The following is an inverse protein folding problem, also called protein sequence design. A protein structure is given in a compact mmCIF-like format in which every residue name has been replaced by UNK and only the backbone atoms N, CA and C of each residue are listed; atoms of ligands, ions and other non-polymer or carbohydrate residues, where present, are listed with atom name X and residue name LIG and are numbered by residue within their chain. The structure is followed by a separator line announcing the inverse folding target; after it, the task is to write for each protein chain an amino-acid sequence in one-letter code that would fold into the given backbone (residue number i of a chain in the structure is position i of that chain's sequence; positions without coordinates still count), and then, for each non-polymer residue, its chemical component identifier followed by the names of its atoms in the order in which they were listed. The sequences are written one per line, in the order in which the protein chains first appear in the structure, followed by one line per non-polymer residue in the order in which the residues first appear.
data_IF_058693228595
#
_entry.id   IF_058693228595
#
_cell.length_a   1.000
_cell.length_b   1.000
_cell.length_c   1.000
_cell.angle_alpha   90.00
_cell.angle_beta   90.00
_cell.angle_gamma   90.00
#
_symmetry.space_group_name_H-M   'P 1'
#
loop_
_entity.id
_entity.type
_entity.pdbx_description
1 polymer ?
#
# COMPACT_ATOMS: atom_id res chain seq x y z
N UNK A 1 -23.16 3.39 8.40
CA UNK A 1 -22.01 2.88 6.90
C UNK A 1 -22.04 1.56 7.12
N UNK A 2 -22.35 0.50 6.45
CA UNK A 2 -21.37 -0.84 6.45
C UNK A 2 -20.52 -1.17 6.26
N UNK A 3 -19.50 -1.41 6.96
CA UNK A 3 -17.79 -1.42 6.90
C UNK A 3 -17.88 -2.64 5.66
N UNK A 4 -17.25 -2.77 4.38
CA UNK A 4 -17.12 -3.47 3.32
C UNK A 4 -15.54 -4.41 4.26
N UNK A 5 -16.10 -5.72 4.60
CA UNK A 5 -15.15 -6.49 4.98
C UNK A 5 -15.05 -7.48 3.85
N UNK A 6 -12.83 -7.63 3.76
CA UNK A 6 -12.69 -8.56 2.74
C UNK A 6 -11.38 -9.79 3.36
N UNK A 7 -11.63 -10.75 2.46
CA UNK A 7 -10.51 -11.71 2.90
C UNK A 7 -9.44 -11.40 1.92
N UNK A 8 -8.05 -11.49 2.29
CA UNK A 8 -6.80 -11.33 1.41
C UNK A 8 -6.07 -12.58 2.32
N UNK A 9 -5.24 -13.26 0.66
CA UNK A 9 -4.23 -14.25 0.87
C UNK A 9 -3.32 -13.50 0.10
N UNK A 10 -1.84 -14.07 0.81
CA UNK A 10 -0.70 -12.76 -0.03
C UNK A 10 0.48 -14.59 0.09
N UNK A 11 0.52 -14.63 -1.07
CA UNK A 11 1.76 -15.42 -1.78
C UNK A 11 3.27 -14.59 -2.15
N UNK A 12 4.46 -15.54 -1.26
CA UNK A 12 5.55 -14.82 -1.80
C UNK A 12 6.21 -15.98 -2.94
N UNK A 13 6.49 -15.42 -4.16
CA UNK A 13 6.42 -16.66 -5.44
C UNK A 13 7.88 -15.85 -5.88
N UNK A 14 8.78 -16.83 -6.03
CA UNK A 14 9.75 -16.90 -6.97
C UNK A 14 9.45 -17.38 -8.43
N UNK A 15 10.39 -17.26 -9.28
CA UNK A 15 10.20 -17.24 -10.46
C UNK A 15 9.55 -18.14 -11.62
N UNK A 16 9.57 -19.64 -10.51
CA UNK A 16 8.96 -20.71 -11.03
C UNK A 16 7.66 -20.98 -10.58
N UNK A 17 7.51 -20.28 -9.32
CA UNK A 17 6.18 -20.27 -8.97
C UNK A 17 5.55 -19.42 -9.33
N UNK A 18 5.89 -18.33 -9.81
CA UNK A 18 5.25 -17.51 -10.01
C UNK A 18 4.80 -18.18 -11.55
N UNK A 19 5.30 -19.15 -12.48
CA UNK A 19 5.03 -19.51 -13.76
C UNK A 19 3.83 -20.44 -13.59
N UNK A 20 3.78 -21.37 -12.16
CA UNK A 20 3.06 -22.28 -11.80
C UNK A 20 1.38 -21.29 -11.62
N UNK A 21 1.85 -20.08 -10.88
CA UNK A 21 0.65 -19.30 -10.29
C UNK A 21 -0.13 -18.70 -11.74
N UNK A 22 0.90 -18.44 -12.86
CA UNK A 22 0.09 -17.70 -14.07
C UNK A 22 -0.11 -19.07 -15.06
N UNK A 23 0.27 -19.77 -14.69
CA UNK A 23 -0.70 -21.47 -15.52
C UNK A 23 -2.15 -21.69 -15.01
N UNK A 24 -1.90 -21.39 -13.80
CA UNK A 24 -3.36 -21.84 -12.93
C UNK A 24 -4.10 -20.57 -13.35
N UNK A 25 -3.50 -19.31 -13.13
CA UNK A 25 -4.76 -18.18 -13.43
C UNK A 25 -4.96 -18.71 -14.42
N UNK A 26 -4.48 -18.93 -15.86
CA UNK A 26 -5.35 -19.08 -16.93
C UNK A 26 -6.14 -19.67 -17.41
N UNK A 27 -5.31 -21.01 -16.76
CA UNK A 27 -6.25 -23.00 -17.31
C UNK A 27 -7.14 -22.80 -15.98
N UNK A 28 -7.06 -22.48 -15.49
CA UNK A 28 -8.01 -23.34 -13.88
C UNK A 28 -8.79 -22.12 -12.98
N UNK A 29 -8.64 -21.00 -13.56
CA UNK A 29 -9.76 -19.87 -13.75
C UNK A 29 -10.14 -18.97 -13.93
N UNK A 30 -11.51 -18.37 -13.79
CA UNK A 30 -12.20 -17.47 -15.25
C UNK A 30 -11.10 -16.13 -14.85
N UNK A 31 -10.14 -16.04 -13.96
CA UNK A 31 -9.85 -14.43 -14.20
C UNK A 31 -9.32 -13.96 -15.48
N UNK A 32 -9.31 -12.57 -16.16
CA UNK A 32 -9.24 -11.59 -17.05
C UNK A 32 -8.49 -10.75 -16.34
N UNK A 33 -7.49 -9.46 -17.43
CA UNK A 33 -6.44 -8.87 -16.61
C UNK A 33 -8.02 -7.44 -16.66
N UNK A 34 -7.99 -6.72 -15.69
CA UNK A 34 -9.02 -5.72 -15.48
C UNK A 34 -8.36 -4.80 -15.71
N UNK A 35 -7.34 -4.37 -15.54
CA UNK A 35 -7.02 -2.56 -15.49
C UNK A 35 -5.27 -3.11 -16.18
N UNK A 36 -4.97 -2.34 -16.66
CA UNK A 36 -3.46 -2.23 -17.50
C UNK A 36 -2.81 -2.07 -16.08
N UNK A 37 -1.55 -2.69 -16.61
CA UNK A 37 -0.42 -2.75 -15.25
C UNK A 37 0.35 -1.24 -14.69
N UNK A 38 0.08 -0.93 -13.96
CA UNK A 38 0.69 0.37 -13.29
C UNK A 38 2.28 0.33 -12.09
N UNK A 39 2.27 1.37 -11.78
CA UNK A 39 3.18 1.50 -10.81
C UNK A 39 2.39 2.27 -9.30
N UNK A 40 2.57 1.72 -8.91
CA UNK A 40 2.11 1.28 -7.40
C UNK A 40 3.09 2.25 -6.03
N UNK A 41 2.98 3.58 -5.64
CA UNK A 41 3.73 3.71 -4.92
C UNK A 41 2.79 3.98 -3.10
N UNK A 42 3.66 3.66 -2.01
CA UNK A 42 3.55 4.17 -0.91
C UNK A 42 4.31 4.37 -0.13
N UNK A 43 3.97 5.07 0.87
CA UNK A 43 4.56 5.70 2.10
C UNK A 43 4.21 5.15 3.62
N UNK A 44 4.30 4.44 4.07
CA UNK A 44 3.92 4.07 5.54
C UNK A 44 3.93 4.96 6.65
N UNK A 45 3.20 5.21 7.20
CA UNK A 45 3.23 5.62 8.68
C UNK A 45 3.22 4.29 9.55
N UNK A 46 4.14 4.83 11.04
CA UNK A 46 4.03 4.17 12.57
C UNK A 46 4.11 4.97 13.67
N UNK A 47 3.80 4.65 14.51
CA UNK A 47 4.57 6.02 15.86
C UNK A 47 5.94 5.55 15.79
N UNK A 48 6.29 6.62 16.80
CA UNK A 48 7.95 6.25 17.12
C UNK A 48 8.68 4.93 18.06
N UNK A 49 7.17 4.25 18.54
CA UNK A 49 7.50 3.26 18.98
C UNK A 49 7.17 2.15 18.16
N UNK A 50 6.88 2.00 17.01
CA UNK A 50 6.94 0.98 15.94
C UNK A 50 5.71 0.69 16.44
N UNK A 51 4.79 0.34 16.62
CA UNK A 51 3.47 0.13 17.30
C UNK A 51 2.85 -1.46 16.32
N UNK A 52 2.70 -0.48 14.99
CA UNK A 52 2.43 -1.13 13.84
C UNK A 52 2.81 -2.35 13.14
N UNK A 53 4.25 -2.52 13.04
CA UNK A 53 4.52 -3.39 13.05
C UNK A 53 4.86 -4.51 14.21
N UNK A 54 4.64 -3.90 14.99
CA UNK A 54 5.53 -4.96 16.64
C UNK A 54 3.99 -5.64 16.31
N UNK A 55 2.92 -4.94 16.35
CA UNK A 55 1.40 -5.58 16.38
C UNK A 55 1.17 -6.75 14.96
N UNK A 56 1.64 -6.53 14.15
CA UNK A 56 1.66 -7.08 13.00
C UNK A 56 2.60 -8.47 12.91
N UNK A 57 3.84 -8.47 13.59
CA UNK A 57 4.53 -9.65 13.96
C UNK A 57 4.08 -10.19 15.36
N UNK A 58 4.01 -9.92 16.01
CA UNK A 58 2.98 -10.37 17.14
C UNK A 58 1.60 -11.10 16.71
N UNK A 59 0.97 -10.76 15.62
CA UNK A 59 -0.24 -11.50 15.15
C UNK A 59 -1.74 -11.17 15.53
N UNK A 60 -1.56 -9.43 16.27
CA UNK A 60 -2.52 -9.22 16.60
C UNK A 60 -3.92 -8.70 16.19
N UNK A 61 -4.44 -8.71 16.47
CA UNK A 61 -5.96 -9.65 15.73
C UNK A 61 -6.78 -7.84 15.26
N UNK A 62 -6.54 -7.07 16.15
CA UNK A 62 -6.83 -5.50 15.83
C UNK A 62 -5.91 -4.68 15.99
N UNK A 63 -5.88 -4.36 14.67
CA UNK A 63 -4.42 -3.74 13.59
C UNK A 63 -4.76 -2.33 12.86
N UNK A 64 -3.43 -1.83 12.94
CA UNK A 64 -4.23 -0.64 11.70
C UNK A 64 -2.58 -0.50 11.07
N UNK A 65 -3.04 -0.06 9.62
CA UNK A 65 -1.55 0.21 8.88
C UNK A 65 -2.12 1.18 7.95
N UNK A 66 -1.24 2.32 8.23
CA UNK A 66 -1.48 3.65 7.76
C UNK A 66 -0.82 3.94 6.82
N UNK A 67 -0.86 4.72 5.26
CA UNK A 67 -0.57 4.96 4.22
C UNK A 67 -0.74 6.18 3.60
N UNK A 68 0.45 6.74 2.75
CA UNK A 68 -0.25 7.64 1.63
C UNK A 68 0.13 6.71 0.40
N UNK A 69 -0.31 6.82 -0.39
CA UNK A 69 -0.36 6.08 -1.60
C UNK A 69 -0.89 6.87 -3.01
N UNK A 70 -0.14 6.60 -3.69
CA UNK A 70 -0.62 7.19 -5.32
C UNK A 70 -0.28 5.89 -6.74
N UNK A 71 -0.64 6.71 -7.43
CA UNK A 71 -0.44 5.75 -8.81
C UNK A 71 0.50 6.69 -10.05
N UNK A 72 1.35 5.64 -10.65
CA UNK A 72 1.88 5.84 -11.89
C UNK A 72 2.96 7.22 -11.40
N UNK A 73 3.80 7.59 -12.29
CA UNK A 73 4.92 8.75 -12.46
C UNK A 73 3.99 9.83 -11.51
N UNK A 74 2.80 9.96 -11.45
CA UNK A 74 2.60 11.10 -10.66
C UNK A 74 2.13 12.36 -11.25
N UNK A 75 2.42 12.53 -12.41
CA UNK A 75 1.88 13.90 -13.19
C UNK A 75 0.42 13.97 -12.91
N UNK A 76 -0.42 13.03 -12.34
CA UNK A 76 -1.93 13.43 -12.40
C UNK A 76 -2.53 12.74 -11.25
N UNK A 77 -1.96 11.86 -10.37
CA UNK A 77 -2.55 10.98 -9.23
C UNK A 77 -2.81 11.56 -7.96
N UNK A 78 -4.13 11.96 -7.55
CA UNK A 78 -4.36 12.49 -6.23
C UNK A 78 -3.70 11.26 -5.20
N UNK A 79 -2.46 11.85 -4.40
CA UNK A 79 -2.33 10.82 -3.14
C UNK A 79 -3.89 10.94 -2.23
N UNK A 80 -3.85 9.60 -1.88
CA UNK A 80 -4.61 8.97 -0.88
C UNK A 80 -4.29 8.43 0.46
N UNK A 81 -4.46 9.05 1.75
CA UNK A 81 -3.89 8.48 2.84
C UNK A 81 -5.31 7.23 2.98
N UNK A 82 -4.70 5.79 3.32
CA UNK A 82 -5.50 5.36 3.96
C UNK A 82 -5.20 4.62 5.30
N UNK A 83 -6.19 4.64 6.02
CA UNK A 83 -6.02 3.84 7.19
C UNK A 83 -6.86 2.35 6.92
N UNK A 84 -6.11 1.26 7.17
CA UNK A 84 -6.69 -0.39 6.98
C UNK A 84 -6.67 -0.93 8.22
N UNK A 85 -7.53 -1.36 8.80
CA UNK A 85 -7.98 -1.68 9.64
C UNK A 85 -7.86 -3.70 9.65
N UNK A 86 -7.57 -4.39 10.61
CA UNK A 86 -7.50 -5.66 10.36
C UNK A 86 -8.58 -6.22 11.46
N UNK A 87 -8.78 -7.23 11.22
CA UNK A 87 -9.89 -8.10 12.36
C UNK A 87 -9.75 -9.11 12.59
N UNK A 88 -8.35 -9.94 12.62
CA UNK A 88 -8.52 -11.25 11.93
C UNK A 88 -7.72 -11.47 11.21
N UNK A 89 -8.40 -12.12 10.16
CA UNK A 89 -8.73 -12.27 8.78
C UNK A 89 -9.15 -11.44 8.30
N UNK A 90 -10.07 -10.91 8.22
CA UNK A 90 -10.99 -9.77 7.82
C UNK A 90 -10.06 -8.83 7.85
N UNK A 91 -10.71 -7.74 6.47
CA UNK A 91 -10.48 -5.78 7.01
C UNK A 91 -10.90 -5.07 6.17
N UNK A 92 -11.08 -3.80 6.54
CA UNK A 92 -11.50 -2.90 5.69
C UNK A 92 -10.64 -1.69 5.73
N UNK A 93 -10.71 -0.72 4.52
CA UNK A 93 -10.31 0.59 4.53
C UNK A 93 -11.30 2.14 4.54
N UNK A 94 -10.44 2.92 5.20
CA UNK A 94 -11.18 4.18 4.77
C UNK A 94 -10.20 4.83 4.10
N UNK A 95 -10.63 5.39 3.42
CA UNK A 95 -9.72 7.06 2.06
C UNK A 95 -9.70 7.79 2.85
N UNK A 96 -8.92 8.68 2.69
CA UNK A 96 -8.84 10.26 3.03
C UNK A 96 -7.68 11.11 1.67
N UNK A 97 -8.45 11.24 0.69
CA UNK A 97 -8.37 11.85 -0.74
C UNK A 97 -7.23 13.65 0.13
N UNK A 98 -5.56 13.57 -0.38
CA UNK A 98 -5.18 14.44 0.35
C UNK A 98 -4.98 15.89 -0.94
N UNK A 99 -5.62 16.41 -0.68
CA UNK A 99 -5.83 17.73 -2.13
C UNK A 99 -5.04 18.49 -1.54
N UNK A 100 -4.87 18.91 -0.98
CA UNK A 100 -3.62 20.25 -0.47
C UNK A 100 -2.11 19.56 -1.19
N UNK A 101 -2.24 18.69 -1.63
CA UNK A 101 -1.08 18.05 -2.50
C UNK A 101 -1.67 18.01 -3.96
N UNK A 102 -1.69 18.72 -4.32
CA UNK A 102 -1.76 19.17 -5.70
C UNK A 102 -1.04 18.71 -6.97
N UNK A 103 0.09 18.68 -6.63
CA UNK A 103 1.07 18.47 -7.72
C UNK A 103 2.49 17.97 -7.06
N UNK A 104 3.54 17.51 -7.97
CA UNK A 104 5.03 17.45 -7.11
C UNK A 104 5.25 16.75 -5.75
N UNK A 105 4.24 15.40 -5.65
CA UNK A 105 4.54 14.76 -4.49
C UNK A 105 5.69 14.44 -4.40
N UNK A 106 6.55 14.02 -5.46
CA UNK A 106 7.83 13.76 -5.65
C UNK A 106 9.21 14.77 -4.85
N UNK A 107 8.91 16.03 -5.50
CA UNK A 107 9.81 16.98 -5.20
C UNK A 107 9.30 17.56 -3.50
N UNK A 108 8.31 17.43 -2.96
CA UNK A 108 7.79 17.65 -1.91
C UNK A 108 8.71 16.83 -0.44
N UNK A 109 9.15 17.71 0.19
CA UNK A 109 9.46 17.25 1.57
C UNK A 109 8.92 16.27 2.60
N UNK A 110 9.36 15.40 3.03
CA UNK A 110 8.92 13.98 3.77
C UNK A 110 7.88 14.85 4.55
N UNK A 111 8.75 16.06 5.57
CA UNK A 111 7.57 16.67 6.50
C UNK A 111 6.56 17.28 6.21
N UNK A 112 6.58 17.91 5.25
CA UNK A 112 5.55 18.81 4.57
C UNK A 112 4.58 17.97 4.70
N UNK A 113 4.94 16.94 3.26
CA UNK A 113 4.16 15.60 2.77
C UNK A 113 3.11 15.26 4.88
N UNK A 114 4.11 14.94 5.30
CA UNK A 114 3.22 14.22 6.52
C UNK A 114 2.36 15.55 7.56
N UNK A 115 3.28 16.47 7.43
CA UNK A 115 2.30 17.91 8.00
C UNK A 115 0.56 18.09 7.43
N UNK A 116 0.76 17.97 6.35
CA UNK A 116 -0.12 17.60 5.41
C UNK A 116 -1.08 16.56 5.39
N UNK A 117 -0.23 15.23 5.44
CA UNK A 117 -1.45 14.72 6.32
C UNK A 117 -2.37 14.12 7.15
N UNK A 118 -1.27 14.99 8.37
CA UNK A 118 -1.48 14.93 9.48
C UNK A 118 -3.18 16.08 9.86
N UNK A 119 -2.69 16.68 8.79
CA UNK A 119 -3.71 17.94 8.96
C UNK A 119 -5.25 17.52 8.00
N UNK A 120 -5.13 16.98 7.24
CA UNK A 120 -6.34 16.56 6.94
C UNK A 120 -7.10 15.35 7.46
N UNK A 121 -6.53 14.15 7.99
CA UNK A 121 -7.12 13.82 9.01
C UNK A 121 -7.72 14.00 10.01
N UNK A 122 -6.79 15.49 10.96
CA UNK A 122 -7.41 16.28 11.89
C UNK A 122 -9.01 16.72 11.35
N UNK A 123 -9.05 17.29 10.47
CA UNK A 123 -10.09 17.30 9.67
C UNK A 123 -11.23 16.73 9.08
N UNK A 124 -11.22 15.27 9.30
CA UNK A 124 -11.95 14.47 9.17
C UNK A 124 -12.49 14.00 10.72
N UNK A 125 -11.31 14.06 11.98
CA UNK A 125 -12.06 13.72 13.45
C UNK A 125 -11.03 12.31 13.36
N UNK A 126 -10.05 12.63 12.49
CA UNK A 126 -9.09 11.17 12.62
C UNK A 126 -8.16 11.43 13.72
N UNK A 127 -7.93 10.69 14.79
CA UNK A 127 -7.07 11.29 15.57
C UNK A 127 -6.08 10.09 16.24
N UNK A 128 -4.47 10.12 16.09
CA UNK A 128 -3.98 9.40 16.46
C UNK A 128 -3.45 9.76 17.96
N UNK A 129 -3.27 8.56 18.91
CA UNK A 129 -2.93 9.15 20.12
C UNK A 129 -1.14 9.23 20.52
N UNK A 130 -0.37 8.37 19.24
CA UNK A 130 1.07 8.71 18.66
C UNK A 130 1.36 9.39 18.21
N UNK A 131 2.38 10.07 18.09
CA UNK A 131 3.14 11.29 16.89
C UNK A 131 3.68 9.91 15.85
N UNK A 132 2.18 10.24 14.74
CA UNK A 132 2.68 9.40 13.24
C UNK A 132 3.96 10.02 12.81
N UNK A 133 4.85 9.01 12.34
CA UNK A 133 6.47 9.49 11.42
C UNK A 133 6.20 8.56 10.10
N UNK A 134 6.62 9.38 9.17
CA UNK A 134 6.79 7.98 7.95
C UNK A 134 8.12 7.32 8.32
N UNK A 135 7.67 5.99 7.64
CA UNK A 135 8.76 4.98 7.85
C UNK A 135 9.10 4.41 7.19
N UNK A 136 8.15 3.61 5.85
CA UNK A 136 8.56 3.27 4.67
C UNK A 136 8.42 3.42 3.70
N UNK A 137 9.12 3.43 2.73
CA UNK A 137 8.32 3.68 1.00
C UNK A 137 8.61 2.48 0.59
N UNK A 138 7.31 2.45 -0.26
CA UNK A 138 7.27 0.79 -0.98
C UNK A 138 7.25 1.71 -2.62
N UNK A 139 7.59 1.17 -3.53
CA UNK A 139 7.56 0.81 -4.69
C UNK A 139 7.44 -0.27 -5.62
N UNK A 140 5.98 -0.31 -6.67
CA UNK A 140 6.21 -1.49 -7.13
C UNK A 140 5.05 -1.62 -8.48
N UNK A 141 5.57 -2.45 -9.58
CA UNK A 141 4.26 -2.93 -10.79
C UNK A 141 3.24 -3.73 -10.52
N UNK A 142 2.34 -3.22 -10.54
CA UNK A 142 0.74 -4.09 -9.77
C UNK A 142 0.26 -4.33 -11.18
N UNK A 143 0.08 -5.77 -11.58
CA UNK A 143 -0.94 -6.60 -12.80
C UNK A 143 -2.51 -6.72 -11.36
N UNK A 144 -2.86 -6.96 -12.64
CA UNK A 144 -4.88 -6.91 -12.29
C UNK A 144 -5.45 -7.80 -13.02
N UNK A 145 -6.55 -8.81 -12.08
CA UNK A 145 -7.18 -9.83 -12.84
C UNK A 145 -8.06 -9.84 -11.66
N UNK A 146 -9.54 -9.73 -12.42
CA UNK A 146 -10.99 -10.40 -11.50
C UNK A 146 -11.40 -11.86 -12.37
N UNK A 147 -11.98 -12.43 -11.76
CA UNK A 147 -12.84 -13.58 -11.65
C UNK A 147 -13.39 -13.01 -12.24
N UNK A 148 -15.42 -13.78 -13.23
CA UNK A 148 -16.68 -13.04 -13.14
C UNK A 148 -17.34 -13.46 -11.88
N UNK A 149 -16.96 -14.31 -10.62
CA UNK A 149 -17.61 -14.28 -9.14
C UNK A 149 -16.68 -12.55 -8.37
N UNK A 150 -16.44 -11.93 -8.84
CA UNK A 150 -15.62 -10.66 -8.35
C UNK A 150 -14.66 -10.93 -7.46
N UNK A 151 -13.78 -12.41 -7.18
CA UNK A 151 -12.36 -12.75 -6.71
C UNK A 151 -11.07 -11.99 -8.06
N UNK A 152 -10.88 -11.10 -6.68
CA UNK A 152 -9.32 -10.27 -7.37
C UNK A 152 -8.29 -10.90 -7.01
N UNK A 153 -7.49 -10.58 -7.80
CA UNK A 153 -6.50 -11.07 -8.08
C UNK A 153 -4.88 -9.97 -8.31
N UNK A 154 -4.18 -9.93 -7.85
CA UNK A 154 -2.67 -9.05 -8.42
C UNK A 154 -1.53 -9.71 -7.99
N UNK A 155 -0.74 -9.34 -8.81
CA UNK A 155 0.75 -9.84 -9.10
C UNK A 155 1.29 -8.62 -8.98
N UNK A 156 2.36 -8.18 -7.68
CA UNK A 156 3.37 -7.14 -7.25
C UNK A 156 4.24 -7.54 -7.82
N UNK A 157 5.19 -6.93 -8.40
CA UNK A 157 6.66 -7.30 -9.15
C UNK A 157 7.49 -6.23 -9.06
N UNK A 158 8.56 -6.13 -9.01
CA UNK A 158 9.80 -5.42 -9.31
C UNK A 158 9.99 -3.94 -7.54
N UNK A 159 9.36 -4.86 -6.57
CA UNK A 159 9.02 -4.44 -5.19
C UNK A 159 10.70 -3.17 -4.96
N UNK A 160 10.53 -2.19 -4.58
CA UNK A 160 11.37 -1.58 -4.20
C UNK A 160 11.48 -1.04 -3.27
N UNK A 161 11.96 -0.83 -1.68
CA UNK A 161 11.66 -0.47 -0.61
C UNK A 161 13.19 0.87 0.16
N UNK A 162 12.77 1.49 0.63
CA UNK A 162 13.63 2.36 1.09
C UNK A 162 12.97 3.03 2.54
N UNK A 163 13.87 3.51 3.02
CA UNK A 163 13.64 4.25 4.73
C UNK A 163 13.40 5.46 4.61
N UNK A 164 12.07 5.84 4.86
CA UNK A 164 11.44 7.08 4.72
C UNK A 164 12.10 8.31 5.16
N UNK A 165 12.52 8.27 5.99
CA UNK A 165 12.99 9.19 6.88
C UNK A 165 14.26 9.96 6.73
N UNK A 166 15.05 8.79 6.17
CA UNK A 166 16.81 9.04 5.40
C UNK A 166 16.45 9.63 3.92
N UNK A 167 15.17 10.21 3.65
CA UNK A 167 15.18 11.14 2.40
C UNK A 167 14.21 11.99 2.85
N UNK A 168 15.38 13.45 1.78
CA UNK A 168 14.56 14.87 1.96
C UNK A 168 13.20 14.68 1.21
N UNK A 169 13.44 13.42 0.22
CA UNK A 169 12.15 13.66 -1.17
C UNK A 169 12.00 12.55 -1.48
N UNK A 170 10.90 12.16 -1.69
CA UNK A 170 10.31 10.69 -2.07
C UNK A 170 10.72 10.34 -3.43
N UNK A 171 11.94 10.90 -4.12
CA UNK A 171 12.44 10.31 -5.09
C UNK A 171 13.78 10.36 -4.93
N UNK A 172 14.56 10.12 -3.86
CA UNK A 172 15.62 9.77 -3.90
C UNK A 172 16.31 8.24 -3.65
N UNK A 173 17.22 8.48 -4.53
CA UNK A 173 17.49 6.72 -4.85
C UNK A 173 18.21 5.38 -4.15
N UNK A 174 18.06 6.20 -2.76
CA UNK A 174 18.42 4.53 -2.10
C UNK A 174 17.67 3.43 -1.43
N UNK A 175 16.99 2.74 -2.28
CA UNK A 175 16.02 1.64 -2.59
C UNK A 175 16.74 0.49 -2.33
N UNK A 176 16.24 -0.21 -2.10
CA UNK A 176 16.25 -2.15 -1.13
C UNK A 176 15.51 -2.57 -2.64
N UNK A 177 15.74 -3.32 -3.60
CA UNK A 177 15.46 -4.43 -4.41
C UNK A 177 14.82 -5.73 -3.90
N UNK A 178 13.56 -5.89 -3.72
CA UNK A 178 13.00 -7.14 -3.54
C UNK A 178 13.14 -7.88 -4.34
N UNK A 179 13.68 -9.19 -4.02
CA UNK A 179 13.93 -10.14 -5.35
C UNK A 179 12.76 -11.53 -5.62
N UNK A 180 11.41 -10.77 -4.66
CA UNK A 180 10.28 -12.11 -4.79
C UNK A 180 9.37 -11.19 -5.46
N UNK A 181 8.44 -11.89 -6.36
CA UNK A 181 7.03 -11.34 -6.55
C UNK A 181 5.77 -11.46 -5.01
N UNK A 182 4.87 -10.76 -5.07
CA UNK A 182 3.88 -11.26 -4.34
C UNK A 182 2.42 -11.58 -4.95
N UNK A 183 2.05 -12.62 -4.94
CA UNK A 183 0.31 -12.39 -5.62
C UNK A 183 -0.92 -12.13 -4.34
N UNK A 184 -1.39 -11.74 -4.59
CA UNK A 184 -2.57 -11.60 -3.75
C UNK A 184 -4.21 -11.82 -4.04
N UNK A 185 -4.78 -12.63 -3.16
CA UNK A 185 -6.04 -12.94 -3.92
C UNK A 185 -6.95 -12.83 -2.58
#
# INVERSE_FOLDING_TARGET
MSRDYRYELKFVLDNARLSDAMQWLYNKTTATERYNKRKVSSIYFDDVGFSSVRDNLAGIPHRNKLRLRWYGDQENSLPIFEVKTKEGRLGYKTNFPIKSIESNLLELNIDTITSKCIKELTNHNIFFDEHLVPTLQVNYEREYYETHDDIRITIDQEIQFSDAQLHVTPNENNSFSYPFKVMEV
#
